data_IF_936916711322
#
_entry.id   IF_936916711322
#
_cell.length_a   1.000
_cell.length_b   1.000
_cell.length_c   1.000
_cell.angle_alpha   90.00
_cell.angle_beta   90.00
_cell.angle_gamma   90.00
#
_symmetry.space_group_name_H-M   'P 1'
#
loop_
_entity.id
_entity.type
_entity.pdbx_description
1 polymer ?
#
# COMPACT_ATOMS: atom_id res chain seq x y z
N UNK A 1 -18.04 -15.61 -4.35
CA UNK A 1 -17.99 -14.22 -3.97
C UNK A 1 -19.42 -13.74 -3.57
N UNK A 2 -19.78 -13.23 -2.41
CA UNK A 2 -20.38 -12.65 -1.97
C UNK A 2 -20.63 -11.26 -1.67
N UNK A 3 -19.96 -10.69 -1.84
CA UNK A 3 -19.14 -8.91 -2.07
C UNK A 3 -19.92 -8.07 -2.69
N UNK A 4 -21.38 -7.68 -2.62
CA UNK A 4 -22.39 -6.64 -3.26
C UNK A 4 -21.64 -5.20 -2.86
N UNK A 5 -21.04 -4.70 -4.12
CA UNK A 5 -20.91 -3.57 -4.41
C UNK A 5 -21.93 -2.29 -3.40
N UNK A 6 -21.64 -1.47 -2.59
CA UNK A 6 -22.30 -0.68 -2.16
C UNK A 6 -21.93 0.73 -2.22
N UNK A 7 -22.67 1.74 -1.93
CA UNK A 7 -22.89 3.13 -2.49
C UNK A 7 -22.70 4.35 -1.32
N UNK A 8 -21.62 4.64 -0.66
CA UNK A 8 -21.18 5.28 0.02
C UNK A 8 -21.24 6.90 -0.01
N UNK A 9 -21.75 7.61 0.66
CA UNK A 9 -21.17 9.05 0.82
C UNK A 9 -20.20 9.41 1.63
N UNK A 10 -18.96 10.41 0.97
CA UNK A 10 -17.78 10.42 1.45
C UNK A 10 -18.18 10.29 3.35
N UNK A 11 -19.06 11.17 4.05
CA UNK A 11 -18.85 10.98 5.18
C UNK A 11 -19.57 9.94 6.10
N UNK A 12 -20.32 9.25 5.50
CA UNK A 12 -21.01 8.07 5.33
C UNK A 12 -19.21 7.18 5.56
N UNK A 13 -18.60 6.97 4.85
CA UNK A 13 -17.52 6.15 4.56
C UNK A 13 -16.71 6.96 6.08
N UNK A 14 -16.11 7.96 5.97
CA UNK A 14 -15.08 8.18 7.14
C UNK A 14 -15.91 8.10 8.31
N UNK A 15 -17.25 8.27 8.71
CA UNK A 15 -17.79 7.50 10.11
C UNK A 15 -17.94 6.51 10.29
N UNK A 16 -16.98 5.20 9.78
CA UNK A 16 -16.96 4.36 9.54
C UNK A 16 -16.10 4.06 10.56
N UNK A 17 -15.81 2.40 11.15
CA UNK A 17 -14.36 1.97 12.10
C UNK A 17 -13.39 1.88 11.09
N UNK A 18 -13.25 2.61 10.36
CA UNK A 18 -12.00 2.58 9.28
C UNK A 18 -10.29 2.06 10.52
N UNK A 19 -9.54 1.82 9.85
CA UNK A 19 -7.92 1.34 9.99
C UNK A 19 -7.48 1.18 9.08
N UNK A 20 -5.87 1.66 8.95
CA UNK A 20 -4.94 1.93 7.92
C UNK A 20 -3.85 0.98 8.69
N UNK A 21 -4.08 0.02 7.57
CA UNK A 21 -3.24 -1.56 8.03
C UNK A 21 -1.91 -1.20 7.72
N UNK A 22 -0.73 -1.53 8.54
CA UNK A 22 0.60 -1.36 8.65
C UNK A 22 1.67 -1.81 7.08
N UNK A 23 0.54 -2.72 6.45
CA UNK A 23 1.18 -3.26 4.79
C UNK A 23 0.57 -1.70 4.03
N UNK A 24 0.17 -0.92 4.29
CA UNK A 24 -0.06 0.29 3.71
C UNK A 24 1.19 1.32 3.31
N UNK A 25 1.30 1.41 2.24
CA UNK A 25 2.10 2.72 1.61
C UNK A 25 1.93 3.83 2.38
N UNK A 26 3.27 4.32 2.17
CA UNK A 26 3.12 6.28 2.92
C UNK A 26 2.13 7.24 2.39
N UNK A 27 1.29 7.64 2.47
CA UNK A 27 0.77 8.96 1.79
C UNK A 27 1.33 9.62 0.99
N UNK A 28 1.32 9.79 -0.24
CA UNK A 28 2.46 10.30 -0.95
C UNK A 28 1.33 11.50 -1.89
N UNK A 29 0.45 11.56 -2.02
CA UNK A 29 -0.74 12.54 -2.13
C UNK A 29 -0.03 13.96 -2.09
N UNK A 30 0.29 15.15 -2.87
CA UNK A 30 0.84 16.40 -2.84
C UNK A 30 -0.47 17.60 -2.75
N UNK A 31 -0.02 19.00 -2.24
CA UNK A 31 -0.58 19.99 -2.70
C UNK A 31 -1.51 19.79 -4.14
N UNK A 32 -0.79 19.40 -5.14
CA UNK A 32 -1.76 19.80 -6.55
C UNK A 32 -2.37 18.30 -6.14
N UNK A 33 -2.79 17.33 -5.81
CA UNK A 33 -3.50 16.57 -5.94
C UNK A 33 -4.88 16.72 -4.84
N UNK A 34 -4.54 17.44 -3.71
CA UNK A 34 -5.95 18.42 -2.69
C UNK A 34 -6.41 19.50 -3.83
N UNK A 35 -5.74 20.16 -4.80
CA UNK A 35 -6.08 21.37 -5.47
C UNK A 35 -7.10 21.06 -6.50
N UNK A 36 -6.41 19.28 -6.99
CA UNK A 36 -7.32 18.92 -7.85
C UNK A 36 -8.75 18.31 -7.21
N UNK A 37 -8.90 18.04 -6.12
CA UNK A 37 -9.90 17.39 -5.50
C UNK A 37 -10.63 18.48 -5.15
N UNK A 38 -10.33 19.58 -4.61
CA UNK A 38 -11.33 20.60 -3.82
C UNK A 38 -11.73 21.24 -5.29
N UNK A 39 -11.46 21.37 -6.33
CA UNK A 39 -12.11 22.19 -7.75
C UNK A 39 -12.79 20.95 -8.10
N UNK A 40 -12.59 19.67 -8.19
CA UNK A 40 -13.48 18.31 -8.59
C UNK A 40 -15.01 18.64 -7.64
N UNK A 41 -14.36 18.78 -6.12
CA UNK A 41 -15.41 18.83 -5.29
C UNK A 41 -15.81 20.17 -5.91
N UNK A 42 -15.82 20.98 -6.09
CA UNK A 42 -16.60 22.50 -6.31
C UNK A 42 -17.10 22.21 -7.45
N UNK A 43 -16.97 22.09 -8.97
CA UNK A 43 -17.07 21.28 -10.12
C UNK A 43 -18.56 20.56 -9.75
N UNK A 44 -18.65 19.46 -9.00
CA UNK A 44 -19.70 18.41 -8.61
C UNK A 44 -21.10 19.39 -7.58
N UNK A 45 -20.52 20.15 -6.84
CA UNK A 45 -21.42 20.94 -6.45
C UNK A 45 -22.01 21.99 -7.39
N UNK A 46 -21.78 22.67 -8.48
CA UNK A 46 -21.95 23.55 -9.42
C UNK A 46 -23.09 22.27 -10.24
N UNK A 47 -22.57 21.41 -11.10
CA UNK A 47 -23.18 20.36 -11.56
C UNK A 47 -24.62 19.91 -11.01
N UNK A 48 -24.56 19.70 -9.30
CA UNK A 48 -25.74 19.55 -8.58
C UNK A 48 -26.45 20.04 -8.46
N UNK A 49 -26.65 21.28 -8.63
CA UNK A 49 -27.76 22.56 -8.88
C UNK A 49 -28.35 22.82 -9.92
N UNK A 50 -27.58 22.17 -11.39
CA UNK A 50 -28.26 21.81 -12.40
C UNK A 50 -29.27 20.76 -12.63
N UNK A 51 -28.86 19.18 -12.38
CA UNK A 51 -29.91 18.30 -12.26
C UNK A 51 -30.09 17.78 -10.76
N UNK A 52 -30.77 17.67 -10.92
CA UNK A 52 -31.70 17.06 -9.56
C UNK A 52 -31.63 15.78 -9.42
N UNK A 53 -31.22 15.19 -8.31
CA UNK A 53 -30.44 14.13 -7.70
C UNK A 53 -28.86 13.65 -8.17
N UNK A 54 -27.89 14.56 -8.64
CA UNK A 54 -27.01 14.43 -9.10
C UNK A 54 -25.86 13.52 -8.04
N UNK A 55 -25.03 12.65 -8.30
CA UNK A 55 -24.69 12.19 -7.42
C UNK A 55 -22.88 11.94 -8.34
N UNK A 56 -21.69 12.22 -7.48
CA UNK A 56 -20.78 12.84 -8.40
C UNK A 56 -19.95 11.43 -7.41
N UNK A 57 -19.28 9.91 -8.23
CA UNK A 57 -18.58 9.01 -8.08
C UNK A 57 -17.00 9.47 -8.09
N UNK A 58 -16.13 9.42 -6.67
CA UNK A 58 -14.86 9.33 -7.10
C UNK A 58 -14.33 8.62 -7.01
N UNK A 59 -14.58 7.32 -7.48
CA UNK A 59 -14.03 5.82 -7.77
C UNK A 59 -14.23 4.95 -6.32
N UNK A 60 -13.70 3.98 -6.69
CA UNK A 60 -13.84 2.31 -5.98
C UNK A 60 -13.09 2.12 -4.64
N UNK A 61 -13.54 2.00 -3.55
CA UNK A 61 -12.75 1.78 -2.36
C UNK A 61 -12.84 0.22 -1.75
N UNK A 62 -12.17 -0.17 -1.40
CA UNK A 62 -11.65 -2.15 -1.42
C UNK A 62 -11.35 -1.88 0.30
N UNK A 63 -12.16 -2.56 1.39
CA UNK A 63 -12.10 -2.92 2.78
C UNK A 63 -12.14 -4.16 3.32
N UNK A 64 -11.55 -4.60 3.72
CA UNK A 64 -11.48 -5.99 4.54
C UNK A 64 -12.02 -5.82 5.73
N UNK A 65 -12.91 -6.28 5.66
CA UNK A 65 -14.02 -6.34 7.78
C UNK A 65 -12.75 -7.13 8.48
N UNK A 66 -12.24 -7.03 9.17
CA UNK A 66 -11.27 -8.00 10.39
C UNK A 66 -12.04 -8.25 11.49
N UNK A 67 -11.79 -9.12 11.87
CA UNK A 67 -12.08 -10.10 13.28
C UNK A 67 -13.32 -9.20 14.17
N UNK A 68 -12.56 -7.88 14.67
CA UNK A 68 -12.74 -6.72 15.39
C UNK A 68 -14.01 -6.06 15.39
N UNK A 69 -14.41 -6.35 14.08
CA UNK A 69 -15.22 -5.58 13.02
C UNK A 69 -14.82 -3.96 12.05
N UNK A 70 -13.45 -3.95 12.17
CA UNK A 70 -13.08 -3.46 11.66
C UNK A 70 -13.25 -2.81 10.44
N UNK A 71 -12.86 -1.79 9.71
CA UNK A 71 -13.01 -1.90 8.19
C UNK A 71 -10.90 -1.41 8.42
N UNK A 72 -9.97 -2.58 7.58
CA UNK A 72 -9.36 -2.19 7.01
C UNK A 72 -8.95 -1.62 5.76
N UNK A 73 -8.77 -0.73 5.25
CA UNK A 73 -8.47 -0.18 3.99
C UNK A 73 -7.69 -0.66 3.19
N UNK A 74 -7.75 -1.44 2.08
CA UNK A 74 -6.81 -1.99 1.02
C UNK A 74 -6.81 -1.07 -0.22
N UNK A 75 -7.82 -0.46 -0.54
CA UNK A 75 -7.80 0.19 -1.56
C UNK A 75 -8.41 1.73 -1.28
N UNK A 76 -7.40 3.14 -1.87
CA UNK A 76 -8.32 4.19 -1.69
C UNK A 76 -8.01 5.49 -0.78
N UNK A 77 -6.56 4.73 0.25
CA UNK A 77 -6.26 5.17 1.47
C UNK A 77 -6.42 6.60 0.99
N UNK A 78 -5.27 6.63 -0.24
CA UNK A 78 -4.99 8.34 -0.18
C UNK A 78 -6.23 9.32 -0.51
N UNK A 79 -7.36 8.96 -1.17
CA UNK A 79 -8.67 9.51 -1.17
C UNK A 79 -8.75 9.82 0.24
N UNK A 80 -8.87 8.47 0.95
CA UNK A 80 -9.94 8.85 2.37
C UNK A 80 -9.08 9.59 3.37
N UNK A 81 -8.05 9.58 3.30
CA UNK A 81 -6.98 10.82 3.82
C UNK A 81 -7.12 12.00 3.28
N UNK A 82 -7.18 12.28 2.20
CA UNK A 82 -7.39 13.20 1.92
C UNK A 82 -8.92 14.15 1.97
N UNK A 83 -9.55 13.24 2.03
CA UNK A 83 -11.05 13.83 2.50
C UNK A 83 -11.29 13.66 3.89
N UNK A 84 -10.46 13.04 4.54
CA UNK A 84 -10.42 13.68 6.12
C UNK A 84 -10.04 14.70 6.17
N UNK A 85 -8.85 14.99 6.11
CA UNK A 85 -8.45 16.21 6.05
C UNK A 85 -8.67 17.82 5.39
N UNK A 86 -9.69 17.04 4.12
CA UNK A 86 -11.29 18.60 4.04
C UNK A 86 -12.28 18.33 4.93
N UNK A 87 -12.65 17.15 5.89
CA UNK A 87 -13.42 16.79 6.53
C UNK A 87 -13.85 17.81 7.50
N UNK A 88 -12.26 17.71 8.44
CA UNK A 88 -11.73 17.93 9.86
C UNK A 88 -11.52 19.83 9.85
N UNK A 89 -11.25 20.32 8.15
CA UNK A 89 -11.35 21.94 7.90
C UNK A 89 -12.58 22.25 8.03
N UNK A 90 -13.32 21.61 7.91
CA UNK A 90 -14.71 22.19 7.48
C UNK A 90 -15.76 21.75 8.47
N UNK A 91 -15.53 20.92 9.50
CA UNK A 91 -16.44 20.42 10.59
C UNK A 91 -15.30 19.68 11.87
N UNK A 92 -14.75 21.04 12.21
CA UNK A 92 -14.01 20.79 13.86
C UNK A 92 -14.29 20.12 14.89
N UNK A 93 -15.81 19.74 14.90
CA UNK A 93 -16.50 18.86 15.57
C UNK A 93 -16.29 16.90 15.43
N UNK A 94 -15.84 17.13 14.18
CA UNK A 94 -15.57 15.79 13.53
C UNK A 94 -14.99 15.03 14.47
N UNK A 95 -15.32 13.89 14.40
CA UNK A 95 -14.17 12.61 15.12
C UNK A 95 -14.19 11.45 14.19
N UNK A 96 -13.49 10.68 14.03
CA UNK A 96 -13.61 9.24 13.72
C UNK A 96 -12.51 8.60 14.11
N UNK A 97 -12.49 7.27 13.92
CA UNK A 97 -11.28 6.27 14.08
C UNK A 97 -9.67 6.75 13.38
N UNK A 98 -9.98 6.76 12.40
CA UNK A 98 -8.38 7.48 11.47
C UNK A 98 -7.86 8.38 12.12
N UNK A 99 -8.07 8.96 13.13
CA UNK A 99 -7.59 10.19 13.97
C UNK A 99 -6.97 9.51 14.92
N UNK A 100 -7.06 8.24 15.24
CA UNK A 100 -6.49 7.64 16.53
C UNK A 100 -5.65 7.02 16.29
N UNK A 101 -5.05 7.20 14.84
CA UNK A 101 -3.64 6.44 13.77
C UNK A 101 -2.44 7.22 14.12
N UNK A 102 -1.11 6.71 14.85
CA UNK A 102 -0.04 7.48 14.79
C UNK A 102 0.41 7.20 13.36
N UNK A 103 1.10 8.16 12.47
CA UNK A 103 1.56 7.96 11.28
C UNK A 103 2.91 8.09 12.01
N UNK A 104 3.77 6.61 11.96
CA UNK A 104 5.30 7.05 11.96
C UNK A 104 6.21 7.17 10.59
N UNK A 105 5.78 7.05 9.43
CA UNK A 105 6.37 7.41 8.18
C UNK A 105 6.34 9.00 8.16
N UNK A 106 7.64 9.46 7.81
CA UNK A 106 7.78 11.21 7.91
C UNK A 106 7.26 11.38 6.68
N UNK A 107 7.62 10.69 5.59
CA UNK A 107 6.74 11.00 4.69
C UNK A 107 5.49 11.28 3.99
N UNK A 108 4.60 10.35 4.83
CA UNK A 108 3.36 10.72 5.28
C UNK A 108 3.24 11.49 6.38
N UNK A 109 3.97 12.07 6.83
CA UNK A 109 3.72 12.81 8.34
C UNK A 109 3.75 14.62 7.52
N UNK A 110 4.45 14.49 6.50
CA UNK A 110 4.80 15.82 6.03
C UNK A 110 3.93 16.38 4.65
N UNK A 111 3.57 14.84 4.34
CA UNK A 111 2.56 15.18 2.90
C UNK A 111 1.25 15.27 3.51
N UNK A 112 0.87 14.83 4.83
CA UNK A 112 -0.58 15.03 5.50
C UNK A 112 -0.19 16.76 6.26
N UNK A 113 0.48 17.36 6.53
CA UNK A 113 0.73 18.48 6.82
C UNK A 113 0.78 19.55 5.97
N UNK A 114 1.10 19.23 4.77
CA UNK A 114 1.38 20.00 3.44
C UNK A 114 0.14 20.56 3.35
N UNK A 115 -0.56 18.97 2.68
CA UNK A 115 -1.86 19.29 2.81
C UNK A 115 -3.20 19.77 3.59
N UNK A 116 -2.89 19.49 4.35
CA UNK A 116 -4.19 20.48 5.63
C UNK A 116 -3.21 21.80 5.09
N UNK A 117 -2.10 22.45 5.33
CA UNK A 117 -2.01 23.86 5.10
C UNK A 117 -2.60 24.57 3.47
N UNK A 118 -2.16 23.65 2.21
CA UNK A 118 -2.77 23.71 1.45
C UNK A 118 -4.38 24.12 1.44
N UNK A 119 -5.40 22.99 2.04
CA UNK A 119 -6.58 23.24 2.22
C UNK A 119 -6.67 24.51 3.38
N UNK A 120 -6.42 24.65 3.72
CA UNK A 120 -6.75 25.77 4.69
C UNK A 120 -6.40 27.79 4.11
N UNK A 121 -5.58 27.45 3.61
CA UNK A 121 -4.49 28.19 2.86
C UNK A 121 -5.75 28.80 1.30
N UNK A 122 -6.60 27.74 0.79
CA UNK A 122 -7.79 27.73 -0.22
C UNK A 122 -9.06 28.54 0.32
N UNK A 123 -9.26 28.09 2.15
CA UNK A 123 -11.01 28.13 2.58
C UNK A 123 -10.92 29.71 3.50
N UNK A 124 -9.24 29.94 3.01
CA UNK A 124 -9.01 30.97 3.69
C UNK A 124 -9.34 32.69 3.37
N UNK A 125 -9.74 32.40 1.91
CA UNK A 125 -9.94 33.24 0.66
C UNK A 125 -11.66 32.96 0.46
N UNK A 126 -12.48 31.82 1.41
CA UNK A 126 -13.62 32.07 1.01
C UNK A 126 -14.29 32.27 2.02
N UNK A 127 -16.08 32.47 1.70
CA UNK A 127 -17.32 32.36 2.71
C UNK A 127 -17.17 30.79 3.46
N UNK A 128 -17.49 31.35 5.14
CA UNK A 128 -17.82 29.95 6.09
C UNK A 128 -19.04 29.44 5.16
N UNK A 129 -20.10 30.30 4.32
CA UNK A 129 -21.27 29.51 3.33
C UNK A 129 -20.65 28.85 2.74
N UNK A 130 -19.39 29.06 1.97
CA UNK A 130 -18.57 27.94 1.32
C UNK A 130 -18.17 27.02 1.96
N UNK A 131 -17.59 26.98 2.92
CA UNK A 131 -17.31 25.81 3.51
C UNK A 131 -18.78 25.06 4.07
N UNK A 132 -19.85 25.51 4.38
CA UNK A 132 -21.06 24.71 4.58
C UNK A 132 -21.93 23.97 3.53
N UNK A 133 -21.20 24.57 2.50
CA UNK A 133 -21.85 23.94 1.27
C UNK A 133 -20.87 22.85 0.67
N UNK A 134 -19.68 22.58 1.11
CA UNK A 134 -18.66 21.74 0.63
C UNK A 134 -18.76 20.70 1.57
N UNK A 135 -19.16 21.03 2.97
CA UNK A 135 -19.39 19.46 3.98
C UNK A 135 -20.61 19.15 3.33
N UNK A 136 -22.06 19.90 3.15
CA UNK A 136 -23.24 19.34 2.63
C UNK A 136 -22.78 18.44 1.35
N UNK A 137 -22.06 19.05 0.76
CA UNK A 137 -21.58 17.42 -0.55
C UNK A 137 -20.80 16.53 -0.28
N UNK A 138 -19.99 16.63 1.13
CA UNK A 138 -19.32 15.34 1.29
C UNK A 138 -20.35 14.45 1.99
N UNK A 139 -21.39 14.81 2.51
CA UNK A 139 -22.88 14.07 2.80
C UNK A 139 -23.83 13.85 1.89
N UNK A 140 -24.07 14.67 0.85
CA UNK A 140 -25.01 14.57 -0.04
C UNK A 140 -24.92 14.40 -1.88
N UNK A 141 -23.52 14.73 -2.25
CA UNK A 141 -23.13 14.96 -3.34
C UNK A 141 -22.36 13.67 -3.92
N UNK A 142 -21.31 13.91 -3.16
CA UNK A 142 -19.89 13.15 -3.22
C UNK A 142 -19.81 11.18 -2.50
N UNK A 143 -19.97 10.69 -3.49
CA UNK A 143 -20.17 8.93 -3.36
C UNK A 143 -19.16 8.21 -3.69
N UNK A 144 -18.49 7.07 -2.74
CA UNK A 144 -17.95 6.34 -3.15
C UNK A 144 -18.50 4.88 -3.43
N UNK A 145 -17.84 3.86 -4.71
CA UNK A 145 -18.18 3.00 -4.85
C UNK A 145 -17.07 1.34 -3.55
N UNK A 146 -17.89 1.50 -2.42
CA UNK A 146 -17.81 0.53 -1.26
C UNK A 146 -17.66 -0.91 -1.90
N UNK A 147 -16.31 -1.57 -1.60
CA UNK A 147 -16.29 -2.92 -2.10
C UNK A 147 -16.14 -3.99 -0.64
N UNK A 148 -17.02 -4.46 0.32
CA UNK A 148 -16.17 -4.93 1.20
C UNK A 148 -16.08 -6.45 1.46
N UNK A 149 -15.09 -6.67 1.90
CA UNK A 149 -14.55 -8.68 1.81
C UNK A 149 -13.95 -8.97 3.34
N UNK A 150 -14.89 -10.39 3.31
CA UNK A 150 -14.40 -10.62 4.63
C UNK A 150 -12.81 -11.02 4.89
N UNK A 151 -12.46 -11.83 3.54
CA UNK A 151 -11.21 -12.31 3.25
C UNK A 151 -9.88 -11.44 2.73
N UNK A 152 -9.12 -11.15 3.69
CA UNK A 152 -8.01 -10.64 2.72
C UNK A 152 -7.25 -10.95 1.55
N UNK A 153 -6.99 -11.95 1.19
CA UNK A 153 -6.92 -12.38 -0.09
C UNK A 153 -7.84 -12.01 -1.26
N UNK A 154 -9.17 -12.43 -0.98
CA UNK A 154 -10.21 -11.57 -1.68
C UNK A 154 -9.96 -10.24 -1.99
N UNK A 155 -9.70 -9.04 -1.02
CA UNK A 155 -9.43 -7.85 -1.46
C UNK A 155 -8.34 -7.80 -2.01
N UNK A 156 -7.03 -8.57 -1.59
CA UNK A 156 -5.77 -8.06 -2.79
C UNK A 156 -6.26 -8.76 -4.53
N UNK A 157 -6.95 -9.74 -4.59
CA UNK A 157 -7.40 -10.32 -5.71
C UNK A 157 -7.98 -9.13 -6.40
N UNK A 158 -9.38 -8.64 -5.64
CA UNK A 158 -10.24 -7.74 -6.39
C UNK A 158 -9.54 -6.31 -6.73
N UNK A 159 -8.40 -5.81 -5.72
CA UNK A 159 -7.38 -4.93 -6.08
C UNK A 159 -6.72 -5.05 -7.43
N UNK A 160 -5.76 -6.11 -7.60
CA UNK A 160 -4.83 -6.43 -8.63
C UNK A 160 -6.52 -6.42 -9.76
N UNK A 161 -7.31 -7.27 -9.82
CA UNK A 161 -8.46 -6.71 -10.96
C UNK A 161 -8.59 -5.42 -11.40
N UNK A 162 -9.05 -4.32 -10.49
CA UNK A 162 -9.47 -3.05 -10.64
C UNK A 162 -8.01 -2.33 -11.16
N UNK A 163 -6.98 -2.61 -11.12
CA UNK A 163 -5.58 -1.69 -10.93
C UNK A 163 -5.03 -1.58 -12.30
N UNK A 164 -5.54 -2.63 -13.48
CA UNK A 164 -5.52 -2.84 -14.77
C UNK A 164 -5.50 -1.18 -15.47
N UNK A 165 -6.11 -0.33 -15.28
CA UNK A 165 -6.30 0.71 -14.83
C UNK A 165 -5.24 1.87 -14.54
N UNK A 166 -4.63 1.58 -13.57
CA UNK A 166 -3.61 2.36 -12.78
C UNK A 166 -2.66 1.23 -12.19
N UNK A 167 -1.80 2.34 -11.19
CA UNK A 167 -0.74 0.86 -10.60
C UNK A 167 -0.81 -0.31 -10.11
N UNK A 168 -0.96 -1.12 -10.92
CA UNK A 168 -0.67 -2.43 -10.19
C UNK A 168 -0.14 -2.43 -8.97
N UNK A 169 -0.51 -2.97 -7.68
CA UNK A 169 0.08 -3.55 -6.50
C UNK A 169 1.17 -4.15 -7.43
N UNK A 170 2.52 -4.99 -7.26
CA UNK A 170 3.17 -5.46 -7.49
C UNK A 170 3.55 -6.86 -6.50
N UNK A 171 3.96 -7.96 -7.14
CA UNK A 171 3.47 -9.14 -5.82
C UNK A 171 4.39 -9.03 -4.67
N UNK A 172 5.37 -8.27 -4.89
CA UNK A 172 5.86 -8.03 -3.46
C UNK A 172 5.42 -7.22 -2.40
N UNK A 173 4.52 -6.39 -2.63
CA UNK A 173 3.80 -5.88 -2.36
C UNK A 173 2.83 -6.88 -1.59
N UNK A 174 2.31 -7.47 -1.90
CA UNK A 174 1.55 -8.70 -1.94
C UNK A 174 2.17 -9.72 -0.65
N UNK A 175 3.15 -10.13 -0.61
CA UNK A 175 4.13 -10.96 0.36
C UNK A 175 4.58 -9.68 0.96
N UNK A 176 4.67 -8.29 0.86
CA UNK A 176 5.21 -8.08 2.25
C UNK A 176 4.06 -7.75 3.35
N UNK A 177 2.42 -7.77 2.58
CA UNK A 177 1.05 -7.81 3.43
C UNK A 177 1.11 -8.95 4.16
N UNK A 178 0.97 -10.38 3.29
CA UNK A 178 1.53 -11.62 4.04
C UNK A 178 2.06 -11.88 5.20
N UNK A 179 4.09 -11.39 5.06
CA UNK A 179 4.49 -11.42 5.99
C UNK A 179 4.58 -10.52 7.34
N UNK A 180 4.24 -9.79 6.96
CA UNK A 180 3.70 -8.71 8.36
C UNK A 180 2.88 -9.37 9.32
N UNK A 181 1.66 -9.71 8.22
CA UNK A 181 0.51 -10.41 9.88
C UNK A 181 1.05 -11.73 10.28
N UNK A 182 2.41 -12.22 9.63
CA UNK A 182 2.66 -13.77 10.50
C UNK A 182 4.09 -13.22 11.65
N UNK A 183 3.65 -11.70 11.87
CA UNK A 183 4.58 -11.17 12.69
C UNK A 183 3.84 -11.32 13.89
N UNK A 184 3.76 -11.66 15.03
CA UNK A 184 3.32 -11.16 16.16
C UNK A 184 3.76 -9.97 16.95
N UNK A 185 5.44 -10.28 17.06
CA UNK A 185 5.57 -9.21 17.56
C UNK A 185 5.37 -7.52 17.50
N UNK A 186 4.88 -6.90 17.23
CA UNK A 186 4.63 -5.65 17.42
C UNK A 186 5.83 -4.28 16.94
N UNK A 187 6.59 -4.59 17.90
CA UNK A 187 8.16 -3.70 17.74
C UNK A 187 8.90 -4.35 16.22
N UNK A 188 8.86 -5.64 16.72
CA UNK A 188 9.55 -6.39 15.13
C UNK A 188 8.91 -6.34 13.85
N UNK A 189 7.36 -6.12 14.08
CA UNK A 189 6.57 -5.66 12.56
C UNK A 189 6.67 -4.23 12.27
N UNK A 190 6.82 -3.97 12.85
CA UNK A 190 6.95 -2.12 13.03
C UNK A 190 8.34 -1.82 12.53
N UNK A 191 9.85 -2.18 13.07
CA UNK A 191 11.20 -2.67 12.38
C UNK A 191 11.15 -3.05 10.90
N UNK A 192 9.82 -3.82 10.68
CA UNK A 192 10.46 -4.71 9.39
C UNK A 192 9.27 -3.82 8.16
N UNK A 193 8.29 -2.91 8.65
CA UNK A 193 7.65 -1.85 8.08
C UNK A 193 8.83 -0.54 7.95
N UNK A 194 9.71 -0.08 8.81
CA UNK A 194 10.50 1.12 8.62
C UNK A 194 11.74 0.49 7.31
N UNK A 195 11.99 -0.68 7.87
CA UNK A 195 13.29 -0.97 6.72
C UNK A 195 13.09 -1.28 5.39
N UNK A 196 11.41 -1.80 5.35
CA UNK A 196 10.79 -1.89 3.93
C UNK A 196 11.08 -0.63 3.12
N UNK A 197 9.84 0.26 3.93
CA UNK A 197 10.05 1.92 3.52
C UNK A 197 11.13 2.67 3.09
N UNK A 198 12.39 1.98 3.60
CA UNK A 198 13.28 2.81 3.54
C UNK A 198 13.85 2.40 1.83
N UNK A 199 13.92 1.28 1.42
CA UNK A 199 14.05 0.97 0.12
C UNK A 199 13.04 1.74 -1.30
N UNK A 200 14.18 1.91 -2.49
CA UNK A 200 13.50 1.98 -3.36
C UNK A 200 12.46 1.42 -3.81
N UNK A 201 11.36 1.44 -4.14
CA UNK A 201 10.70 0.59 -4.80
C UNK A 201 10.69 -0.37 -5.84
N UNK A 202 11.42 0.83 -6.38
CA UNK A 202 12.25 0.25 -7.99
C UNK A 202 13.21 -0.65 -7.65
N UNK A 203 14.02 -1.09 -7.08
CA UNK A 203 14.88 -1.52 -6.30
C UNK A 203 14.25 -3.24 -5.98
N UNK A 204 13.59 -2.96 -5.13
CA UNK A 204 12.91 -4.31 -4.71
C UNK A 204 12.06 -5.37 -6.41
N UNK A 205 11.13 -4.14 -6.50
CA UNK A 205 10.98 -4.96 -7.62
C UNK A 205 11.95 -5.77 -8.82
N UNK A 206 12.80 -4.88 -8.78
CA UNK A 206 13.88 -5.65 -9.83
C UNK A 206 14.93 -6.53 -9.30
N UNK A 207 14.54 -6.72 -8.17
CA UNK A 207 15.38 -7.67 -7.61
C UNK A 207 14.51 -9.12 -7.24
N UNK A 208 12.94 -9.02 -7.37
CA UNK A 208 12.13 -10.16 -7.45
C UNK A 208 12.14 -10.45 -9.32
N UNK A 209 11.74 -9.67 -10.15
CA UNK A 209 11.27 -9.70 -11.09
C UNK A 209 12.79 -9.84 -12.49
N UNK A 210 13.77 -9.77 -12.06
CA UNK A 210 15.11 -10.32 -12.98
C UNK A 210 16.09 -11.06 -12.15
N UNK A 211 16.05 -11.04 -10.77
CA UNK A 211 16.86 -11.98 -10.00
C UNK A 211 16.41 -13.05 -9.56
N UNK A 212 15.66 -13.11 -8.14
CA UNK A 212 15.23 -13.82 -7.35
C UNK A 212 14.27 -15.09 -8.07
N UNK A 213 13.31 -14.18 -9.12
CA UNK A 213 12.38 -15.18 -9.78
C UNK A 213 12.65 -16.11 -10.66
N UNK A 214 13.28 -15.60 -11.62
CA UNK A 214 14.53 -16.24 -12.70
C UNK A 214 15.40 -17.45 -12.04
N UNK A 215 16.19 -17.05 -11.21
CA UNK A 215 17.02 -18.06 -10.55
C UNK A 215 16.18 -18.97 -9.57
N UNK A 216 15.33 -18.71 -8.93
CA UNK A 216 14.61 -20.01 -8.34
C UNK A 216 14.08 -20.69 -9.29
N UNK A 217 13.32 -20.31 -10.70
CA UNK A 217 13.10 -21.37 -11.52
C UNK A 217 14.36 -21.78 -12.37
N UNK A 218 15.32 -21.02 -12.97
CA UNK A 218 16.06 -21.80 -13.01
C UNK A 218 16.89 -23.49 -12.48
N UNK A 219 16.89 -22.97 -11.38
CA UNK A 219 17.31 -23.92 -10.29
C UNK A 219 16.37 -25.01 -10.08
N UNK A 220 15.17 -25.05 -10.48
CA UNK A 220 14.18 -25.98 -10.56
C UNK A 220 14.18 -26.92 -12.14
N UNK A 221 14.71 -26.50 -12.72
CA UNK A 221 14.94 -26.51 -14.03
C UNK A 221 13.71 -25.94 -14.76
N UNK A 222 12.61 -24.65 -14.43
CA UNK A 222 11.93 -24.28 -14.77
C UNK A 222 11.94 -23.12 -16.12
N UNK A 223 10.78 -22.95 -16.95
CA UNK A 223 10.88 -21.84 -17.55
C UNK A 223 10.52 -20.38 -17.04
N UNK A 224 10.97 -19.76 -17.02
CA UNK A 224 10.97 -18.37 -16.70
C UNK A 224 10.33 -17.10 -17.29
N UNK A 225 8.95 -17.23 -16.66
CA UNK A 225 7.82 -15.86 -16.92
C UNK A 225 8.27 -14.77 -16.56
N UNK A 226 7.13 -13.89 -16.43
CA UNK A 226 7.70 -12.63 -15.45
C UNK A 226 6.71 -12.78 -13.66
N UNK A 227 7.47 -12.63 -13.36
CA UNK A 227 7.08 -12.84 -11.96
C UNK A 227 5.82 -11.92 -11.74
N UNK A 228 4.67 -12.71 -10.75
CA UNK A 228 3.18 -12.02 -11.06
C UNK A 228 2.54 -12.91 -9.69
N UNK A 229 1.17 -12.18 -9.65
CA UNK A 229 0.81 -12.29 -8.10
C UNK A 229 0.15 -13.66 -8.27
N UNK A 230 0.28 -14.93 -9.56
CA UNK A 230 0.42 -15.61 -8.99
C UNK A 230 1.15 -16.71 -8.34
N UNK A 231 2.07 -16.34 -8.34
CA UNK A 231 3.65 -16.86 -8.08
C UNK A 231 4.42 -16.37 -6.60
N UNK A 232 3.49 -15.56 -5.89
CA UNK A 232 3.67 -15.35 -4.21
C UNK A 232 3.78 -15.97 -4.07
N UNK A 233 3.51 -17.65 -3.83
CA UNK A 233 3.32 -19.11 -2.87
C UNK A 233 4.98 -19.56 -2.78
N UNK A 234 5.55 -18.64 -4.13
CA UNK A 234 7.00 -19.17 -4.08
C UNK A 234 7.69 -18.85 -2.78
N UNK A 235 7.29 -17.32 -2.39
CA UNK A 235 8.35 -16.58 -0.97
C UNK A 235 7.15 -16.59 -0.11
N UNK A 236 5.79 -17.33 0.45
CA UNK A 236 5.17 -17.35 1.55
C UNK A 236 5.55 -17.74 2.79
N UNK A 237 6.76 -19.13 2.32
CA UNK A 237 7.84 -19.86 3.34
C UNK A 237 6.44 -20.82 3.99
N UNK A 238 7.13 -21.01 5.19
CA UNK A 238 6.20 -21.82 6.31
C UNK A 238 5.66 -21.45 7.36
N UNK A 239 4.70 -21.85 8.15
CA UNK A 239 4.34 -21.44 9.09
C UNK A 239 4.91 -21.82 10.04
N UNK A 240 5.34 -20.93 11.05
CA UNK A 240 6.40 -21.46 12.68
C UNK A 240 5.66 -22.62 12.94
N UNK A 241 4.53 -22.75 13.39
CA UNK A 241 3.47 -23.68 14.29
C UNK A 241 4.20 -25.16 13.51
N UNK A 242 4.39 -25.13 12.09
CA UNK A 242 4.61 -26.31 11.77
C UNK A 242 6.07 -27.32 12.14
N UNK A 243 6.94 -25.82 12.58
CA UNK A 243 7.73 -26.84 13.73
C UNK A 243 9.51 -27.51 12.36
N UNK A 244 9.13 -27.17 11.29
CA UNK A 244 9.66 -27.32 10.19
C UNK A 244 11.50 -26.98 10.30
N UNK A 245 12.23 -28.00 10.95
CA UNK A 245 13.73 -28.42 11.41
C UNK A 245 14.46 -27.84 10.96
N UNK A 246 14.95 -27.92 9.58
CA UNK A 246 15.50 -27.23 8.66
C UNK A 246 15.47 -25.79 8.69
N UNK A 247 14.72 -25.42 8.63
CA UNK A 247 14.17 -23.50 8.27
C UNK A 247 14.53 -23.35 9.48
N UNK A 248 14.47 -23.26 10.83
CA UNK A 248 15.00 -23.39 12.17
C UNK A 248 16.50 -23.42 12.33
N UNK A 249 17.03 -24.71 11.59
CA UNK A 249 18.60 -24.74 11.68
C UNK A 249 19.50 -23.26 10.49
N UNK A 250 18.84 -23.29 9.60
CA UNK A 250 19.20 -22.53 8.29
C UNK A 250 19.51 -21.04 8.83
N UNK A 251 18.47 -20.32 9.72
CA UNK A 251 17.88 -19.45 10.22
C UNK A 251 19.20 -18.99 11.19
N UNK A 252 19.74 -20.58 12.22
CA UNK A 252 20.66 -20.25 13.29
C UNK A 252 22.27 -20.55 12.73
N UNK A 253 22.86 -21.51 11.75
CA UNK A 253 23.80 -21.69 11.38
C UNK A 253 24.44 -21.54 10.27
N UNK A 254 23.56 -20.78 9.15
CA UNK A 254 23.84 -20.20 7.88
C UNK A 254 23.11 -18.48 8.24
N UNK A 255 24.34 -17.77 7.52
CA UNK A 255 24.16 -16.60 7.87
C UNK A 255 23.15 -15.93 6.30
N UNK A 256 22.93 -16.98 5.42
CA UNK A 256 22.33 -16.88 4.31
C UNK A 256 21.22 -17.61 3.57
N UNK A 257 20.32 -17.12 3.17
CA UNK A 257 19.30 -17.55 3.31
C UNK A 257 19.23 -18.72 1.33
N UNK A 258 18.99 -19.95 1.39
CA UNK A 258 19.23 -20.77 -0.07
C UNK A 258 18.14 -20.31 -0.32
N UNK A 259 18.02 -19.72 -1.60
CA UNK A 259 16.64 -19.36 -2.10
C UNK A 259 15.38 -20.00 -2.50
N UNK A 260 15.83 -21.66 -2.53
CA UNK A 260 15.23 -22.46 -2.89
C UNK A 260 14.91 -23.12 -2.09
N UNK A 261 15.26 -23.01 -0.54
CA UNK A 261 14.54 -23.45 0.69
C UNK A 261 13.54 -22.96 1.19
N UNK A 262 12.63 -23.66 1.97
CA UNK A 262 12.12 -23.23 2.67
C UNK A 262 12.44 -22.20 3.99
N UNK A 263 11.76 -20.89 4.43
CA UNK A 263 12.22 -19.78 5.11
C UNK A 263 11.02 -20.14 5.98
N UNK A 264 10.87 -19.33 7.90
CA UNK A 264 9.72 -19.10 8.24
C UNK A 264 9.14 -17.87 7.77
N UNK A 265 7.49 -17.84 7.71
CA UNK A 265 6.91 -17.04 7.15
C UNK A 265 6.99 -15.91 8.24
N UNK A 266 6.89 -14.19 7.55
CA UNK A 266 7.08 -13.68 8.90
C UNK A 266 8.07 -12.75 8.79
N UNK A 267 9.37 -12.40 9.62
CA UNK A 267 10.52 -11.32 9.92
C UNK A 267 11.67 -11.86 8.84
N UNK A 268 11.75 -13.48 8.74
CA UNK A 268 12.26 -14.23 7.79
C UNK A 268 12.87 -13.36 6.64
N UNK A 269 11.67 -13.43 6.02
CA UNK A 269 11.21 -12.51 4.60
C UNK A 269 11.49 -11.56 4.15
N UNK A 270 11.48 -10.65 5.21
CA UNK A 270 12.26 -8.97 4.98
C UNK A 270 13.90 -9.21 5.16
N UNK A 271 14.27 -10.28 6.23
CA UNK A 271 16.06 -10.63 6.54
C UNK A 271 16.21 -11.19 4.89
N UNK A 272 15.40 -12.13 4.45
CA UNK A 272 15.56 -12.77 3.26
C UNK A 272 16.34 -11.25 2.35
N UNK A 273 15.35 -10.48 1.92
CA UNK A 273 14.72 -9.41 1.08
C UNK A 273 16.06 -8.63 1.41
N UNK A 274 16.70 -8.10 2.50
CA UNK A 274 17.69 -7.61 2.97
C UNK A 274 18.86 -7.90 2.34
N UNK A 275 19.06 -9.29 2.89
CA UNK A 275 20.69 -10.01 2.37
C UNK A 275 20.32 -10.03 0.55
N UNK A 276 19.59 -10.66 -0.14
CA UNK A 276 19.58 -10.29 -1.50
C UNK A 276 19.91 -9.54 -2.10
N UNK A 277 19.65 -8.02 -1.76
CA UNK A 277 19.81 -7.00 -1.74
C UNK A 277 21.15 -6.55 -1.74
N UNK A 278 21.50 -6.65 -0.86
CA UNK A 278 22.64 -6.69 -0.12
C UNK A 278 23.89 -6.96 -1.16
N UNK A 279 23.60 -8.70 -1.49
CA UNK A 279 24.17 -9.30 -2.14
C UNK A 279 24.55 -8.93 -3.83
N UNK A 280 23.52 -8.42 -4.25
CA UNK A 280 22.83 -7.98 -5.42
C UNK A 280 24.17 -6.94 -5.41
N UNK A 281 23.49 -5.77 -4.60
CA UNK A 281 24.54 -4.64 -4.32
C UNK A 281 26.45 -4.53 -4.33
N UNK A 282 26.97 -6.00 -3.94
CA UNK A 282 28.11 -5.75 -3.73
C UNK A 282 28.45 -6.86 -4.70
N UNK A 283 27.74 -7.63 -5.80
CA UNK A 283 28.19 -7.93 -7.18
C UNK A 283 28.12 -6.90 -8.09
N UNK A 284 27.19 -5.70 -7.76
CA UNK A 284 27.30 -4.37 -9.04
C UNK A 284 28.55 -4.08 -8.83
N UNK A 285 28.91 -3.92 -7.63
CA UNK A 285 30.37 -2.93 -7.13
C UNK A 285 31.54 -3.51 -7.36
N UNK A 286 31.45 -4.68 -7.12
CA UNK A 286 32.31 -5.72 -7.91
C UNK A 286 32.55 -5.65 -9.18
N UNK A 287 31.76 -5.86 -10.21
CA UNK A 287 31.93 -5.84 -11.64
C UNK A 287 32.23 -4.49 -11.92
N UNK A 288 31.72 -3.49 -11.33
CA UNK A 288 32.08 -1.88 -11.91
C UNK A 288 33.90 -1.76 -11.65
N UNK A 289 34.07 -2.65 -10.13
CA UNK A 289 35.36 -1.73 -9.72
C UNK A 289 36.31 -2.80 -10.29
N UNK A 290 36.39 -4.29 -10.43
CA UNK A 290 37.50 -5.12 -10.59
C UNK A 290 37.62 -5.56 -12.40
N UNK A 291 38.86 -5.05 -12.92
CA UNK A 291 39.09 -5.04 -14.28
C UNK A 291 38.73 -6.51 -14.90
N UNK A 292 38.99 -7.65 -13.99
CA UNK A 292 38.41 -8.51 -14.98
C UNK A 292 36.99 -9.08 -15.42
N UNK A 293 36.07 -7.46 -15.17
CA UNK A 293 35.05 -8.02 -14.97
C UNK A 293 34.56 -6.80 -16.23
N UNK A 294 35.04 -6.15 -16.59
CA UNK A 294 34.96 -5.24 -17.24
C UNK A 294 34.07 -5.37 -18.39
N UNK A 295 34.30 -6.44 -19.54
CA UNK A 295 33.30 -7.02 -21.09
C UNK A 295 31.84 -7.31 -20.05
N UNK A 296 31.55 -7.63 -18.91
CA UNK A 296 30.72 -7.84 -18.28
C UNK A 296 29.49 -6.43 -18.07
N UNK A 297 29.92 -5.29 -17.28
CA UNK A 297 29.56 -4.22 -17.47
C UNK A 297 28.98 -3.79 -18.90
N UNK A 298 29.34 -4.06 -19.93
CA UNK A 298 28.92 -3.67 -21.15
C UNK A 298 28.07 -4.53 -21.72
N UNK A 299 27.78 -5.39 -21.02
CA UNK A 299 25.89 -6.49 -21.31
C UNK A 299 25.82 -6.16 -20.56
N UNK A 300 25.62 -5.54 -19.39
CA UNK A 300 24.46 -4.88 -18.19
C UNK A 300 24.24 -3.64 -18.42
N UNK A 301 24.84 -2.77 -19.29
CA UNK A 301 24.67 -1.63 -19.08
C UNK A 301 23.79 -0.90 -20.42
N UNK A 302 23.38 -2.32 -21.26
CA UNK A 302 23.26 -1.97 -22.69
C UNK A 302 21.57 -2.90 -22.47
#
# INVERSE_FOLDING_TARGET
MNSKPHIWSIDKLLGKNLIIPDYQRPYKWTDKNITELILDTQKSIEESRKYANFKYRIGTVILHRNENNEYEIVDGQQRILSFLLLKLHLDSDFTCNLLKNKFLNKITQKNLHDNYTTIREWFSSVDDTVKGIFNDALKNILEVVVITVNRIDEAFQLFDSQNTRGRALYPHDLLKAYHLREIHDKYEMQNAVVKWESKDPKAIRELFDLYLFPIWNWAKCRKCGNFTSADIDIYKGIEEKYGYTYARRANKAMPYFLLTEPFISGSDFFEMVDHYMKMLHNIKEEIVTNPAFHDIELIITN
#
